data_IF_795792609162
#
_entry.id   IF_795792609162
#
_cell.length_a   1.000
_cell.length_b   1.000
_cell.length_c   1.000
_cell.angle_alpha   90.00
_cell.angle_beta   90.00
_cell.angle_gamma   90.00
#
_symmetry.space_group_name_H-M   'P 1'
#
loop_
_entity.id
_entity.type
_entity.pdbx_description
1 polymer ?
#
# COMPACT_ATOMS: atom_id res chain seq x y z
N UNK A 1 -48.75 -27.98 20.85
CA UNK A 1 -48.53 -29.30 21.78
C UNK A 1 -47.69 -30.18 21.10
N UNK A 2 -46.99 -30.93 21.54
CA UNK A 2 -46.07 -31.87 21.49
C UNK A 2 -45.24 -32.07 19.88
N UNK A 3 -43.64 -31.67 20.07
CA UNK A 3 -42.65 -32.82 19.77
C UNK A 3 -42.19 -33.88 20.87
N UNK A 4 -41.78 -34.66 20.36
CA UNK A 4 -40.86 -35.23 19.70
C UNK A 4 -40.64 -36.11 18.71
N UNK A 5 -39.54 -36.64 18.08
CA UNK A 5 -38.83 -37.99 18.00
C UNK A 5 -37.69 -37.73 17.96
N UNK A 6 -36.38 -37.65 18.15
CA UNK A 6 -35.25 -37.61 17.76
C UNK A 6 -34.76 -39.32 17.43
N UNK A 7 -33.87 -39.55 16.17
CA UNK A 7 -33.08 -41.26 15.76
C UNK A 7 -32.38 -41.29 14.93
N UNK A 8 -31.68 -41.55 14.84
CA UNK A 8 -29.97 -42.03 14.07
C UNK A 8 -30.31 -41.72 12.18
N UNK A 9 -29.42 -40.75 12.25
CA UNK A 9 -28.78 -40.36 11.36
C UNK A 9 -26.93 -41.30 11.78
N UNK A 10 -26.92 -42.50 10.86
CA UNK A 10 -25.61 -42.86 10.35
C UNK A 10 -24.36 -41.53 9.69
N UNK A 11 -23.23 -41.67 10.35
CA UNK A 11 -22.55 -40.75 10.14
C UNK A 11 -21.86 -41.85 8.54
N UNK A 12 -22.15 -41.41 7.56
CA UNK A 12 -21.30 -41.55 7.17
C UNK A 12 -19.61 -40.81 7.06
N UNK A 13 -18.49 -41.54 6.85
CA UNK A 13 -17.48 -41.22 6.79
C UNK A 13 -17.14 -41.08 5.37
N UNK A 14 -17.09 -39.84 4.39
CA UNK A 14 -16.85 -39.61 3.50
C UNK A 14 -14.84 -39.03 2.96
N UNK A 15 -14.33 -40.05 3.08
CA UNK A 15 -12.70 -39.62 3.42
C UNK A 15 -12.49 -38.49 2.60
N UNK A 16 -12.11 -37.87 2.96
CA UNK A 16 -11.62 -36.37 2.28
C UNK A 16 -10.38 -36.68 1.43
N UNK A 17 -10.62 -36.36 0.36
CA UNK A 17 -9.56 -36.89 -0.52
C UNK A 17 -8.46 -35.83 -0.19
N UNK A 18 -6.86 -36.72 -0.41
CA UNK A 18 -5.55 -35.97 0.25
C UNK A 18 -5.19 -34.80 -1.34
N UNK A 19 -5.24 -33.64 -1.04
CA UNK A 19 -5.14 -32.67 -1.90
C UNK A 19 -4.85 -31.24 -1.40
N UNK A 20 -3.86 -31.85 -0.30
CA UNK A 20 -2.93 -30.62 0.45
C UNK A 20 -1.19 -30.46 -0.56
N UNK A 21 -1.23 -31.89 -1.05
CA UNK A 21 -0.02 -31.37 -2.33
C UNK A 21 -0.07 -30.14 -3.36
N UNK A 22 -1.12 -30.44 -3.40
CA UNK A 22 -1.53 -29.14 -4.96
C UNK A 22 -1.62 -27.92 -4.50
N UNK A 23 -1.63 -28.01 -3.33
CA UNK A 23 -1.89 -26.15 -2.84
C UNK A 23 -0.40 -25.61 -2.62
N UNK A 24 0.60 -26.28 -2.01
CA UNK A 24 2.43 -26.15 -1.74
C UNK A 24 2.74 -26.05 -3.43
N UNK A 25 2.68 -26.70 -4.01
CA UNK A 25 3.31 -26.69 -5.48
C UNK A 25 2.55 -25.35 -6.26
N UNK A 26 1.67 -24.57 -6.10
CA UNK A 26 0.68 -23.63 -6.16
C UNK A 26 1.56 -21.93 -5.70
N UNK A 27 2.15 -22.12 -4.80
CA UNK A 27 2.77 -21.42 -4.05
C UNK A 27 4.49 -20.79 -4.46
N UNK A 28 4.93 -22.16 -4.61
CA UNK A 28 6.33 -22.62 -5.12
C UNK A 28 5.78 -22.01 -7.11
N UNK A 29 4.96 -23.24 -7.80
CA UNK A 29 4.98 -22.50 -9.21
C UNK A 29 4.84 -20.79 -9.27
N UNK A 30 4.04 -20.19 -8.11
CA UNK A 30 3.68 -18.64 -8.21
C UNK A 30 5.29 -18.02 -7.76
N UNK A 31 5.66 -18.70 -7.10
CA UNK A 31 7.28 -18.10 -6.47
C UNK A 31 8.02 -18.29 -7.77
N UNK A 32 8.16 -19.36 -8.75
CA UNK A 32 9.35 -19.67 -9.44
C UNK A 32 8.24 -18.52 -10.68
N UNK A 33 7.02 -18.57 -11.25
CA UNK A 33 6.71 -17.32 -12.18
C UNK A 33 6.97 -16.13 -11.76
N UNK A 34 7.28 -15.57 -10.46
CA UNK A 34 7.62 -14.17 -10.34
C UNK A 34 8.87 -14.10 -10.73
N UNK A 35 9.58 -14.76 -10.59
CA UNK A 35 11.39 -14.60 -11.03
C UNK A 35 11.35 -15.06 -12.66
N UNK A 36 10.58 -15.58 -13.45
CA UNK A 36 10.78 -15.89 -14.87
C UNK A 36 9.74 -14.84 -15.72
N UNK A 37 9.64 -14.03 -15.31
CA UNK A 37 8.57 -12.81 -16.41
C UNK A 37 9.29 -11.46 -15.73
N UNK A 38 10.75 -10.78 -16.45
CA UNK A 38 10.58 -10.67 -18.24
C UNK A 38 11.47 -11.40 -18.46
N UNK A 39 11.85 -12.35 -19.11
CA UNK A 39 12.64 -12.65 -20.52
C UNK A 39 12.19 -12.82 -21.90
N UNK A 40 10.68 -12.31 -21.94
CA UNK A 40 10.26 -12.27 -22.62
C UNK A 40 9.41 -11.32 -23.75
N UNK A 41 9.84 -10.11 -23.31
CA UNK A 41 9.36 -8.91 -24.01
C UNK A 41 10.69 -7.96 -24.59
N UNK A 42 11.75 -8.55 -24.21
CA UNK A 42 12.67 -7.59 -25.08
C UNK A 42 13.42 -7.90 -26.09
N UNK A 43 13.77 -9.10 -26.76
CA UNK A 43 14.27 -9.65 -27.86
C UNK A 43 14.15 -9.53 -29.09
N UNK A 44 13.26 -9.07 -29.23
CA UNK A 44 12.76 -8.87 -30.91
C UNK A 44 13.35 -7.58 -32.05
N UNK A 45 13.95 -6.52 -30.94
CA UNK A 45 14.58 -5.54 -32.03
C UNK A 45 16.36 -5.43 -32.23
N UNK A 46 16.77 -6.64 -32.09
CA UNK A 46 18.28 -6.48 -32.73
C UNK A 46 18.44 -8.01 -32.95
N UNK A 47 18.01 -8.50 -34.27
CA UNK A 47 19.04 -9.91 -34.90
C UNK A 47 19.02 -8.86 -36.39
N UNK A 48 19.99 -8.64 -36.27
CA UNK A 48 21.07 -8.90 -37.69
C UNK A 48 22.35 -9.62 -36.93
N UNK A 49 22.95 -10.08 -36.95
CA UNK A 49 23.95 -11.49 -37.11
C UNK A 49 24.93 -10.85 -35.78
N UNK A 50 25.31 -12.06 -35.49
CA UNK A 50 26.70 -12.54 -34.87
C UNK A 50 26.61 -13.92 -33.84
N UNK A 51 26.59 -14.71 -34.34
CA UNK A 51 27.40 -16.28 -33.89
C UNK A 51 27.92 -15.91 -32.15
N UNK A 52 27.17 -16.49 -31.17
CA UNK A 52 28.85 -16.68 -30.19
C UNK A 52 28.26 -17.10 -29.11
N UNK A 53 28.29 -18.34 -28.28
CA UNK A 53 27.81 -19.11 -27.19
C UNK A 53 28.89 -18.54 -25.75
N UNK A 54 27.93 -16.79 -25.44
CA UNK A 54 28.23 -16.37 -24.11
C UNK A 54 27.49 -15.24 -23.93
N UNK A 55 26.47 -15.67 -24.36
CA UNK A 55 25.40 -14.21 -23.80
C UNK A 55 24.49 -14.37 -22.70
N UNK A 56 24.14 -15.63 -22.42
CA UNK A 56 22.92 -15.73 -21.48
C UNK A 56 23.41 -15.34 -20.07
N UNK A 57 24.54 -15.07 -19.62
CA UNK A 57 25.13 -14.78 -17.87
C UNK A 57 24.50 -13.30 -18.32
N UNK A 58 25.17 -12.37 -18.98
CA UNK A 58 25.12 -10.88 -19.29
C UNK A 58 23.75 -10.91 -19.58
N UNK A 59 22.65 -10.94 -20.50
CA UNK A 59 21.22 -10.80 -19.78
C UNK A 59 20.36 -11.13 -18.87
N UNK A 60 20.88 -12.22 -18.42
CA UNK A 60 20.44 -12.22 -16.78
C UNK A 60 20.76 -11.14 -15.92
N UNK A 61 21.99 -10.53 -15.70
CA UNK A 61 22.73 -9.28 -15.12
C UNK A 61 21.86 -8.19 -15.42
N UNK A 62 22.01 -7.95 -16.44
CA UNK A 62 21.07 -6.46 -16.91
C UNK A 62 19.67 -6.14 -16.74
N UNK A 63 19.14 -7.67 -16.76
CA UNK A 63 17.43 -7.71 -16.21
C UNK A 63 17.55 -7.43 -15.10
N UNK A 64 18.18 -8.06 -14.01
CA UNK A 64 18.13 -8.00 -12.60
C UNK A 64 18.79 -6.61 -12.07
N UNK A 65 19.29 -5.90 -13.06
CA UNK A 65 19.70 -4.53 -12.05
C UNK A 65 18.58 -3.52 -12.75
N UNK A 66 17.85 -3.45 -13.82
CA UNK A 66 17.00 -3.06 -14.05
C UNK A 66 15.59 -3.39 -13.34
N UNK A 67 15.35 -4.46 -13.17
CA UNK A 67 14.91 -4.43 -11.89
C UNK A 67 14.63 -3.95 -10.47
N UNK A 68 15.67 -4.08 -10.42
CA UNK A 68 16.10 -3.74 -8.50
C UNK A 68 16.18 -2.14 -8.90
N UNK A 69 16.23 -1.31 -10.16
CA UNK A 69 16.02 -0.28 -10.52
C UNK A 69 14.47 0.59 -10.36
N UNK A 70 14.00 0.01 -10.98
CA UNK A 70 12.35 -0.01 -10.70
C UNK A 70 11.99 -0.13 -9.24
N UNK A 71 12.03 -1.13 -8.61
CA UNK A 71 12.24 -1.05 -7.51
C UNK A 71 12.12 0.21 -6.47
N UNK A 72 13.52 0.47 -7.01
CA UNK A 72 13.83 1.66 -5.74
C UNK A 72 13.26 3.12 -6.28
N UNK A 73 12.77 3.35 -7.87
CA UNK A 73 11.96 4.40 -8.35
C UNK A 73 10.82 4.31 -7.49
N UNK A 74 10.19 3.27 -7.39
CA UNK A 74 8.91 3.27 -6.78
C UNK A 74 8.83 3.61 -5.59
N UNK A 75 9.74 2.74 -4.53
CA UNK A 75 9.57 3.42 -3.48
C UNK A 75 10.16 4.55 -3.41
N UNK A 76 10.76 5.08 -4.16
CA UNK A 76 11.36 6.75 -3.98
C UNK A 76 9.98 7.50 -4.46
N UNK A 77 9.48 7.33 -5.31
CA UNK A 77 8.15 8.23 -4.74
C UNK A 77 7.18 7.49 -3.93
N UNK A 78 7.08 6.31 -3.47
CA UNK A 78 6.14 5.98 -2.52
C UNK A 78 6.09 7.37 -1.20
N UNK A 79 8.41 6.96 -1.07
CA UNK A 79 7.97 7.88 0.35
C UNK A 79 8.19 8.93 -0.05
N UNK A 80 8.31 9.74 -1.29
CA UNK A 80 8.72 11.34 -1.67
C UNK A 80 6.86 11.88 -1.71
N UNK A 81 5.78 10.62 -2.03
CA UNK A 81 4.68 11.15 -2.08
C UNK A 81 3.77 11.30 -0.96
N UNK A 82 4.28 10.10 0.26
CA UNK A 82 3.82 10.39 1.61
C UNK A 82 4.39 11.04 2.14
N UNK A 83 5.25 11.37 2.20
CA UNK A 83 6.23 12.77 3.25
C UNK A 83 5.63 13.82 2.77
N UNK A 84 5.40 14.34 1.34
CA UNK A 84 4.91 15.74 0.45
C UNK A 84 3.44 15.67 1.44
N UNK A 85 2.66 14.67 0.58
CA UNK A 85 1.18 14.90 1.37
C UNK A 85 0.81 15.19 2.53
N UNK A 86 1.74 14.38 3.33
CA UNK A 86 1.67 14.50 5.07
C UNK A 86 1.92 15.83 5.78
N UNK A 87 3.17 16.59 4.84
CA UNK A 87 3.74 17.72 5.32
C UNK A 87 2.46 18.90 4.78
N UNK A 88 1.83 18.85 3.55
CA UNK A 88 1.17 19.63 2.98
C UNK A 88 0.18 19.93 3.34
N UNK A 89 -0.79 18.79 4.43
CA UNK A 89 -2.06 18.43 4.84
C UNK A 89 -1.95 18.91 6.16
N UNK A 90 -0.79 18.62 6.79
CA UNK A 90 -0.67 19.66 7.95
C UNK A 90 -0.26 20.81 7.54
N UNK A 91 0.20 21.71 6.86
CA UNK A 91 0.27 22.82 6.66
C UNK A 91 -0.97 23.45 6.26
N UNK A 92 -1.88 22.70 5.74
CA UNK A 92 -3.46 23.29 4.98
C UNK A 92 -4.09 23.29 6.68
N UNK A 93 -3.94 22.48 7.80
CA UNK A 93 -4.78 22.62 8.93
C UNK A 93 -4.20 23.56 10.01
N UNK A 94 -2.45 23.98 10.11
CA UNK A 94 -1.92 24.66 10.53
C UNK A 94 -2.26 26.14 10.34
N UNK A 95 -2.78 26.63 8.81
CA UNK A 95 -2.43 27.76 8.62
C UNK A 95 -4.06 28.27 8.27
N UNK A 96 -5.03 27.42 8.92
CA UNK A 96 -6.23 27.86 8.70
C UNK A 96 -7.33 27.43 8.20
N UNK A 97 -6.92 26.18 7.78
CA UNK A 97 -7.74 25.07 6.89
C UNK A 97 -8.72 24.29 7.93
N UNK A 98 -10.08 24.02 7.19
CA UNK A 98 -11.12 23.70 8.96
C UNK A 98 -11.67 22.21 7.69
N UNK A 99 -11.84 22.19 6.80
CA UNK A 99 -12.72 21.42 6.22
C UNK A 99 -11.71 19.46 5.54
N UNK A 100 -12.22 19.04 7.06
CA UNK A 100 -11.77 17.17 6.81
C UNK A 100 -12.06 16.56 5.43
N UNK A 101 -13.12 16.97 4.98
CA UNK A 101 -13.89 16.33 3.59
C UNK A 101 -13.01 17.03 2.39
N UNK A 102 -12.59 17.95 2.30
CA UNK A 102 -12.28 18.82 1.20
C UNK A 102 -11.00 18.03 1.14
N UNK A 103 -10.21 18.26 2.55
CA UNK A 103 -8.77 17.87 2.23
C UNK A 103 -8.23 15.86 1.70
N UNK A 104 -9.66 15.39 2.52
CA UNK A 104 -9.86 14.18 1.95
C UNK A 104 -9.49 13.34 0.25
N UNK A 105 -10.68 14.76 -0.01
CA UNK A 105 -10.98 14.43 -1.34
C UNK A 105 -9.55 15.17 -1.98
N UNK A 106 -9.58 15.96 -1.75
CA UNK A 106 -8.12 16.35 -2.45
C UNK A 106 -7.07 15.08 -2.74
N UNK A 107 -6.78 14.47 -1.34
CA UNK A 107 -6.06 13.17 -1.72
C UNK A 107 -6.57 12.19 -2.97
N UNK A 108 -8.10 12.17 -3.20
CA UNK A 108 -8.40 10.96 -4.06
C UNK A 108 -8.35 11.55 -5.77
N UNK A 109 -8.34 13.01 -5.37
CA UNK A 109 -9.14 13.81 -6.90
C UNK A 109 -7.87 14.14 -7.61
N UNK A 110 -6.67 13.33 -7.83
CA UNK A 110 -5.22 13.34 -8.31
C UNK A 110 -5.77 12.40 -9.43
N UNK A 111 -6.41 11.62 -9.88
CA UNK A 111 -6.54 10.56 -10.65
C UNK A 111 -6.99 11.11 -11.87
N UNK A 112 -7.41 12.04 -12.36
CA UNK A 112 -7.06 12.34 -14.20
C UNK A 112 -5.64 12.55 -14.56
N UNK A 113 -4.78 12.95 -13.89
CA UNK A 113 -3.10 13.13 -13.89
C UNK A 113 -2.83 11.62 -14.66
N UNK A 114 -3.65 10.96 -14.44
CA UNK A 114 -3.29 9.69 -14.93
C UNK A 114 -3.68 9.17 -16.60
N UNK A 115 -4.78 9.80 -16.57
CA UNK A 115 -5.39 9.62 -18.22
C UNK A 115 -4.95 10.17 -19.05
N UNK A 116 -3.86 10.75 -19.73
CA UNK A 116 -2.81 10.91 -20.45
C UNK A 116 -2.02 10.02 -20.62
N UNK A 117 -1.65 9.26 -19.82
CA UNK A 117 -0.60 8.32 -19.76
C UNK A 117 -0.95 6.66 -20.22
N UNK A 118 -2.51 6.48 -19.83
CA UNK A 118 -3.32 5.25 -20.02
C UNK A 118 -4.01 5.42 -21.58
N UNK A 119 -3.91 6.70 -22.35
CA UNK A 119 -4.57 7.19 -23.72
C UNK A 119 -2.89 6.79 -24.31
N UNK A 120 -1.91 7.14 -23.97
CA UNK A 120 -0.40 6.92 -24.75
C UNK A 120 -0.35 5.57 -24.94
N UNK A 121 -0.47 4.72 -23.71
CA UNK A 121 -0.01 3.36 -23.75
C UNK A 121 -1.04 2.23 -24.50
N UNK A 122 -2.26 3.05 -24.24
CA UNK A 122 -3.65 2.46 -25.19
C UNK A 122 -3.18 2.52 -26.81
N UNK A 123 -2.85 3.86 -27.07
CA UNK A 123 -2.66 4.06 -28.37
C UNK A 123 -1.41 3.03 -29.51
N UNK A 124 -0.21 3.13 -28.36
CA UNK A 124 0.73 2.59 -28.90
C UNK A 124 0.99 1.02 -28.81
N UNK A 125 -0.17 0.24 -27.95
CA UNK A 125 -0.58 -1.23 -28.22
C UNK A 125 -1.54 -1.75 -29.10
N UNK A 126 -2.04 -0.68 -29.87
CA UNK A 126 -3.19 -0.69 -30.92
C UNK A 126 -4.07 -1.50 -29.87
N UNK A 127 -4.60 -1.28 -28.91
CA UNK A 127 -5.58 -1.85 -28.03
C UNK A 127 -7.30 -1.87 -28.81
N UNK A 128 -7.51 -1.78 -29.65
CA UNK A 128 -8.66 -2.15 -30.33
C UNK A 128 -9.48 -2.30 -29.05
N UNK A 129 -10.10 -1.43 -28.78
CA UNK A 129 -11.59 -1.84 -27.39
C UNK A 129 -12.23 -2.83 -28.72
N UNK A 130 -11.96 -4.39 -28.26
CA UNK A 130 -12.88 -5.34 -28.74
C UNK A 130 -14.06 -4.92 -27.96
N UNK A 131 -15.27 -4.34 -28.07
CA UNK A 131 -16.44 -4.92 -27.88
C UNK A 131 -16.58 -6.56 -27.78
N UNK A 132 -16.29 -6.95 -26.06
CA UNK A 132 -16.67 -8.05 -25.60
C UNK A 132 -17.92 -8.62 -26.42
N UNK A 133 -17.40 -10.04 -27.15
CA UNK A 133 -17.95 -11.05 -27.37
C UNK A 133 -18.90 -11.79 -26.40
N UNK A 134 -20.13 -11.56 -26.30
CA UNK A 134 -20.58 -12.45 -25.11
C UNK A 134 -19.56 -13.48 -24.09
N UNK A 135 -19.22 -13.90 -23.61
CA UNK A 135 -18.80 -14.65 -22.61
C UNK A 135 -17.80 -14.58 -20.86
N UNK A 136 -17.90 -13.58 -21.22
CA UNK A 136 -16.91 -12.87 -19.49
C UNK A 136 -17.57 -12.55 -18.73
N UNK A 137 -18.65 -12.13 -18.66
CA UNK A 137 -19.78 -11.25 -17.99
C UNK A 137 -19.05 -11.39 -15.94
N UNK A 138 -18.73 -12.52 -15.96
CA UNK A 138 -18.80 -12.65 -13.72
C UNK A 138 -17.22 -12.70 -13.67
N UNK A 139 -16.41 -12.03 -14.63
CA UNK A 139 -14.73 -11.61 -14.34
C UNK A 139 -14.66 -10.34 -14.28
N UNK A 140 -15.44 -9.57 -15.04
CA UNK A 140 -15.94 -8.05 -15.00
C UNK A 140 -16.36 -7.73 -13.82
N UNK A 141 -17.84 -8.56 -13.57
CA UNK A 141 -18.19 -8.13 -12.38
C UNK A 141 -17.23 -8.13 -10.93
N UNK A 142 -16.43 -8.83 -10.93
CA UNK A 142 -15.70 -9.13 -9.65
C UNK A 142 -14.87 -8.30 -9.83
N UNK A 143 -13.87 -7.78 -10.80
CA UNK A 143 -13.17 -6.81 -10.82
C UNK A 143 -13.85 -5.82 -10.97
N UNK A 144 -15.05 -5.07 -11.08
CA UNK A 144 -15.69 -4.03 -10.42
C UNK A 144 -15.65 -3.97 -9.19
N UNK A 145 -16.43 -5.19 -8.27
CA UNK A 145 -16.62 -4.85 -6.82
C UNK A 145 -15.63 -5.00 -6.18
N UNK A 146 -14.13 -5.34 -6.76
CA UNK A 146 -13.11 -5.43 -6.26
C UNK A 146 -12.16 -3.81 -6.16
N UNK A 147 -12.40 -2.85 -7.06
CA UNK A 147 -12.01 -1.61 -7.12
C UNK A 147 -13.08 -0.68 -6.57
N UNK A 148 -14.10 -1.19 -6.43
CA UNK A 148 -15.26 -0.13 -5.19
C UNK A 148 -14.81 -0.60 -4.00
N UNK A 149 -14.95 -2.14 -4.10
CA UNK A 149 -14.36 -2.20 -2.06
C UNK A 149 -12.49 -1.17 -1.78
N UNK A 150 -12.12 -1.74 -2.97
CA UNK A 150 -10.16 -0.90 -2.42
C UNK A 150 -10.93 0.48 -2.50
N UNK A 151 -11.31 1.37 -3.58
CA UNK A 151 -11.78 2.72 -3.10
C UNK A 151 -12.50 2.94 -2.13
N UNK A 152 -13.38 2.26 -1.67
CA UNK A 152 -14.05 2.78 -0.39
C UNK A 152 -13.10 2.83 0.92
N UNK A 153 -12.53 1.48 1.27
CA UNK A 153 -11.53 1.15 1.82
C UNK A 153 -10.34 2.74 1.82
N UNK A 154 -9.62 3.16 0.27
CA UNK A 154 -9.01 3.99 0.26
C UNK A 154 -9.34 5.24 0.51
N UNK A 155 -10.92 5.58 0.41
CA UNK A 155 -11.51 7.03 0.95
C UNK A 155 -11.60 6.94 2.32
N UNK A 156 -11.53 5.94 3.38
CA UNK A 156 -11.62 5.96 4.48
C UNK A 156 -10.34 6.13 5.18
N UNK A 157 -8.91 5.64 4.49
CA UNK A 157 -8.17 5.79 4.81
C UNK A 157 -7.22 7.63 4.69
N UNK A 158 -8.05 8.02 3.62
CA UNK A 158 -7.75 9.60 3.50
C UNK A 158 -8.97 10.53 4.65
N UNK A 159 -9.77 10.11 5.12
CA UNK A 159 -10.21 10.77 6.11
C UNK A 159 -9.80 10.53 7.44
N UNK A 160 -9.39 9.00 7.72
CA UNK A 160 -8.35 8.95 8.75
C UNK A 160 -7.44 10.00 9.04
N UNK A 161 -6.59 10.11 7.60
CA UNK A 161 -5.80 10.99 7.54
C UNK A 161 -5.96 12.08 8.06
N UNK A 162 -6.87 12.68 7.21
CA UNK A 162 -7.65 14.18 7.62
C UNK A 162 -8.15 14.51 8.62
N UNK A 163 -8.57 13.46 9.86
CA UNK A 163 -8.96 13.96 10.84
C UNK A 163 -7.27 13.46 11.50
N UNK A 164 -6.47 12.80 11.54
CA UNK A 164 -5.27 12.41 12.57
C UNK A 164 -4.63 13.45 11.82
N UNK A 165 -4.21 14.25 11.08
CA UNK A 165 -3.22 15.66 10.85
C UNK A 165 -3.38 16.59 11.30
N UNK A 166 -5.18 16.57 11.42
CA UNK A 166 -5.87 18.08 12.12
C UNK A 166 -5.88 17.89 13.23
N UNK A 167 -5.57 17.21 14.13
CA UNK A 167 -5.71 17.04 15.42
C UNK A 167 -3.93 16.72 16.59
N UNK A 168 -3.18 15.77 15.18
CA UNK A 168 -1.91 15.67 15.80
C UNK A 168 -0.90 16.20 15.43
N UNK A 169 0.62 16.22 15.91
CA UNK A 169 1.54 16.23 15.06
C UNK A 169 2.25 16.00 14.21
N UNK A 170 2.69 15.98 12.60
CA UNK A 170 3.06 15.29 11.76
C UNK A 170 4.06 14.04 12.22
N UNK A 171 5.02 14.12 12.82
CA UNK A 171 5.87 13.31 14.11
C UNK A 171 4.92 12.31 14.67
N UNK A 172 3.96 12.48 15.12
CA UNK A 172 3.30 11.56 16.09
C UNK A 172 2.14 11.03 15.32
N UNK A 173 1.45 11.34 14.52
CA UNK A 173 0.83 10.80 13.23
C UNK A 173 1.48 9.72 13.27
N UNK A 174 2.49 10.10 12.48
CA UNK A 174 3.67 9.10 11.49
C UNK A 174 4.43 7.92 12.44
N UNK A 175 4.36 8.18 13.62
CA UNK A 175 5.21 7.47 14.52
C UNK A 175 3.67 6.04 14.78
N UNK A 176 2.70 6.88 15.57
CA UNK A 176 1.40 5.94 15.81
C UNK A 176 1.51 4.81 13.90
N UNK A 177 1.39 5.76 12.88
CA UNK A 177 1.15 4.94 11.70
C UNK A 177 2.26 3.90 11.19
N UNK A 178 3.63 3.79 12.26
CA UNK A 178 4.11 2.81 11.87
C UNK A 178 3.58 1.16 12.47
N UNK A 179 2.45 1.15 13.16
CA UNK A 179 1.38 -0.12 13.81
C UNK A 179 1.24 -0.57 12.45
N UNK A 180 1.10 0.09 11.04
CA UNK A 180 0.53 -0.32 9.35
C UNK A 180 1.28 -1.67 9.45
N UNK A 181 2.96 -1.81 9.87
CA UNK A 181 3.59 -3.06 9.73
C UNK A 181 3.33 -4.18 10.74
N UNK A 182 2.58 -3.92 11.95
CA UNK A 182 2.05 -5.12 12.57
C UNK A 182 0.85 -5.51 12.05
N UNK A 183 -0.21 -5.19 11.51
CA UNK A 183 -1.66 -4.94 10.63
C UNK A 183 -0.93 -5.97 9.56
N UNK A 184 -0.07 -5.33 8.87
CA UNK A 184 0.24 -6.24 7.04
C UNK A 184 1.33 -7.73 7.89
N UNK A 185 1.59 -7.76 8.43
CA UNK A 185 1.57 -9.18 9.00
C UNK A 185 0.47 -9.78 9.76
N UNK A 186 -0.47 -9.07 10.16
CA UNK A 186 -1.44 -9.97 10.47
C UNK A 186 -2.00 -10.20 9.56
N UNK A 187 -2.35 -9.39 8.57
CA UNK A 187 -3.84 -9.58 7.06
C UNK A 187 -2.81 -10.71 5.82
N UNK A 188 -1.32 -10.67 6.35
CA UNK A 188 -0.47 -11.86 5.20
C UNK A 188 -0.65 -12.70 5.68
N UNK A 189 -1.03 -13.42 6.92
CA UNK A 189 -1.00 -14.85 7.66
C UNK A 189 -2.61 -15.06 7.31
N UNK A 190 -3.59 -14.47 7.08
CA UNK A 190 -5.06 -14.78 6.60
C UNK A 190 -4.83 -14.94 5.09
N UNK A 191 -4.37 -14.77 4.36
CA UNK A 191 -3.94 -14.86 3.07
C UNK A 191 -3.16 -15.60 2.27
N UNK A 192 -1.81 -15.95 2.95
CA UNK A 192 -0.52 -16.25 2.25
C UNK A 192 0.32 -17.46 3.58
N UNK A 193 -0.63 -17.73 4.59
CA UNK A 193 0.47 -18.66 5.63
C UNK A 193 1.22 -19.03 5.44
N UNK A 194 1.73 -17.41 6.11
CA UNK A 194 3.14 -16.90 5.73
C UNK A 194 4.14 -17.42 7.24
N UNK A 195 5.30 -17.61 7.50
CA UNK A 195 5.81 -18.23 8.27
C UNK A 195 6.78 -16.95 9.28
N UNK A 196 6.17 -17.21 10.35
CA UNK A 196 6.76 -16.14 11.41
C UNK A 196 8.33 -16.37 11.97
N UNK A 197 9.04 -15.39 11.06
CA UNK A 197 10.61 -15.94 11.91
C UNK A 197 10.58 -14.71 13.02
N UNK A 198 11.10 -14.41 13.47
CA UNK A 198 11.67 -14.42 15.07
C UNK A 198 12.37 -12.77 14.91
N UNK A 199 12.71 -12.32 13.93
CA UNK A 199 12.50 -10.56 13.19
C UNK A 199 11.45 -10.17 13.15
N UNK A 200 10.51 -10.92 12.45
CA UNK A 200 9.40 -10.18 12.00
C UNK A 200 8.64 -10.42 13.45
N UNK A 201 8.55 -10.72 14.40
CA UNK A 201 7.72 -10.77 15.83
C UNK A 201 8.32 -9.48 16.40
N UNK A 202 9.55 -9.39 16.28
CA UNK A 202 10.33 -8.80 17.18
C UNK A 202 9.99 -6.97 16.41
N UNK A 203 10.26 -6.97 15.00
CA UNK A 203 9.87 -6.07 14.89
C UNK A 203 8.35 -5.55 15.27
N UNK A 204 7.12 -5.95 14.77
CA UNK A 204 6.14 -5.92 15.45
C UNK A 204 5.63 -5.70 16.77
N UNK A 205 6.72 -6.11 17.97
CA UNK A 205 6.48 -5.89 19.52
C UNK A 205 7.22 -4.55 19.27
N UNK A 206 8.12 -4.10 18.61
CA UNK A 206 8.68 -2.81 18.83
C UNK A 206 8.21 -1.89 18.16
N UNK A 207 7.36 -1.61 17.48
CA UNK A 207 6.45 -1.29 16.95
C UNK A 207 5.31 -0.95 17.43
N UNK A 208 4.51 -1.85 18.32
CA UNK A 208 3.68 -1.75 19.13
C UNK A 208 3.97 -1.23 20.12
N UNK A 209 5.07 -1.53 20.73
CA UNK A 209 5.42 -1.07 22.23
C UNK A 209 5.83 0.93 21.66
N UNK A 210 6.22 1.73 20.65
CA UNK A 210 6.54 2.72 20.07
C UNK A 210 5.39 3.33 20.20
N UNK A 211 4.00 2.63 19.98
CA UNK A 211 3.10 3.16 19.52
C UNK A 211 2.27 3.50 21.28
N UNK A 212 2.62 2.28 21.86
CA UNK A 212 2.05 2.72 23.32
C UNK A 212 2.55 3.83 24.00
N UNK A 213 3.83 3.55 24.48
CA UNK A 213 4.59 4.63 24.82
C UNK A 213 4.17 6.35 24.30
N UNK A 214 4.23 6.18 22.89
CA UNK A 214 3.65 7.72 22.26
C UNK A 214 2.26 8.07 22.94
N UNK A 215 1.45 7.19 22.80
CA UNK A 215 -0.01 7.55 23.79
C UNK A 215 0.25 7.94 25.22
N UNK A 216 0.76 7.09 25.55
CA UNK A 216 0.92 7.29 27.11
C UNK A 216 1.42 8.79 27.77
N UNK A 217 2.38 8.79 26.59
CA UNK A 217 3.79 10.29 26.61
C UNK A 217 2.57 11.12 26.80
N UNK A 218 1.94 11.54 25.63
CA UNK A 218 1.03 12.78 24.81
C UNK A 218 -0.06 12.64 25.96
N UNK A 219 -0.85 11.70 26.31
CA UNK A 219 -1.82 11.99 26.90
C UNK A 219 -1.61 12.54 28.46
N UNK A 220 -0.47 12.41 28.79
CA UNK A 220 -0.34 13.06 30.00
C UNK A 220 0.48 14.10 29.99
N UNK A 221 0.69 14.25 28.82
CA UNK A 221 1.00 15.92 28.55
C UNK A 221 -0.12 17.29 28.18
N UNK A 222 -1.03 16.41 27.67
CA UNK A 222 -2.27 17.22 27.23
C UNK A 222 -3.24 17.49 28.39
N UNK A 223 -3.82 18.43 28.67
CA UNK A 223 -5.13 18.60 29.80
C UNK A 223 -6.26 18.31 29.08
N UNK A 224 -6.89 18.40 29.74
CA UNK A 224 -8.00 17.36 29.78
C UNK A 224 -9.04 17.60 28.73
N UNK A 225 -9.55 19.25 28.42
CA UNK A 225 -9.51 19.53 27.21
C UNK A 225 -9.25 18.78 26.15
N UNK A 226 -7.94 19.06 26.43
CA UNK A 226 -7.17 19.17 24.49
C UNK A 226 -6.84 17.48 24.54
N UNK A 227 -7.22 16.74 25.72
CA UNK A 227 -6.87 14.85 25.51
C UNK A 227 -7.89 14.57 24.63
N UNK A 228 -9.14 15.06 24.32
CA UNK A 228 -10.36 14.25 23.76
C UNK A 228 -9.82 14.55 22.09
N UNK A 229 -9.43 15.98 21.40
CA UNK A 229 -9.20 15.55 20.28
C UNK A 229 -7.40 15.19 19.81
N UNK A 230 -6.82 14.76 20.55
CA UNK A 230 -5.55 14.10 20.88
C UNK A 230 -6.34 12.91 20.33
N UNK A 231 -6.84 12.08 21.53
CA UNK A 231 -7.10 10.45 20.85
C UNK A 231 -8.13 10.49 19.83
N UNK A 232 -9.01 11.41 19.39
CA UNK A 232 -9.34 10.98 18.09
C UNK A 232 -8.61 11.12 17.34
N UNK A 233 -7.26 11.93 17.20
CA UNK A 233 -6.78 11.96 16.41
C UNK A 233 -5.49 10.41 16.12
N UNK A 234 -5.06 9.92 17.49
CA UNK A 234 -4.32 9.03 17.67
C UNK A 234 -5.14 7.59 17.52
N UNK A 235 -6.39 7.17 17.65
CA UNK A 235 -7.12 6.33 17.49
C UNK A 235 -7.73 6.43 15.72
N UNK A 236 -7.71 7.51 15.41
CA UNK A 236 -7.69 7.76 14.08
C UNK A 236 -6.68 7.16 13.03
N UNK A 237 -5.55 7.48 13.55
CA UNK A 237 -4.03 7.26 12.72
C UNK A 237 -4.07 5.58 12.77
N UNK A 238 -4.47 5.07 14.04
CA UNK A 238 -4.84 4.01 13.90
C UNK A 238 -5.50 3.07 13.05
N UNK A 239 -7.06 3.37 13.07
CA UNK A 239 -7.94 3.27 12.10
C UNK A 239 -7.45 3.11 10.61
N UNK A 240 -6.59 4.42 10.63
CA UNK A 240 -5.87 4.44 8.92
C UNK A 240 -4.86 3.64 9.00
N UNK A 241 -3.83 3.06 9.91
CA UNK A 241 -3.39 1.89 9.13
C UNK A 241 -3.42 0.75 9.05
N UNK A 242 -4.68 0.54 10.24
CA UNK A 242 -5.40 -0.65 9.54
C UNK A 242 -6.41 -1.31 8.62
N UNK A 243 -6.88 0.16 7.92
CA UNK A 243 -7.45 0.47 6.29
C UNK A 243 -6.58 0.41 5.82
N UNK A 244 -5.00 1.01 5.66
CA UNK A 244 -3.92 1.00 4.77
C UNK A 244 -3.48 -0.61 4.25
N UNK A 245 -3.32 -1.05 5.57
CA UNK A 245 -2.88 -2.61 5.70
C UNK A 245 -3.61 -3.71 4.93
N UNK A 246 -4.81 -3.80 4.91
CA UNK A 246 -6.13 -4.08 4.73
C UNK A 246 -5.87 -3.73 2.99
N UNK A 247 -6.07 -2.66 2.55
CA UNK A 247 -5.97 -2.48 1.25
C UNK A 247 -4.90 -2.54 0.49
N UNK A 248 -3.29 -2.70 1.19
CA UNK A 248 -2.25 -3.56 0.82
C UNK A 248 -2.47 -4.86 0.66
N UNK A 249 -3.09 -5.62 0.96
CA UNK A 249 -3.60 -6.90 1.37
C UNK A 249 -4.18 -7.09 0.28
N UNK A 250 -5.34 -6.52 0.22
CA UNK A 250 -6.40 -7.04 -0.75
C UNK A 250 -5.87 -7.00 -2.12
N UNK A 251 -4.98 -5.83 -2.41
CA UNK A 251 -4.05 -5.32 -3.66
C UNK A 251 -3.50 -6.78 -4.21
N UNK A 252 -2.90 -7.16 -2.92
CA UNK A 252 -1.55 -8.06 -3.14
C UNK A 252 -2.35 -9.15 -3.96
N UNK A 253 -3.78 -9.77 -3.18
CA UNK A 253 -4.41 -10.87 -3.43
C UNK A 253 -5.37 -10.78 -4.87
N UNK A 254 -5.60 -9.48 -5.31
CA UNK A 254 -5.88 -9.28 -6.67
C UNK A 254 -5.23 -9.35 -7.57
N UNK A 255 -3.80 -8.91 -7.91
CA UNK A 255 -2.99 -9.39 -8.78
C UNK A 255 -2.99 -10.70 -8.63
N UNK A 256 -2.83 -11.61 -7.35
CA UNK A 256 -2.20 -12.73 -7.84
C UNK A 256 -3.76 -13.78 -8.06
N UNK A 257 -4.83 -13.74 -7.79
CA UNK A 257 -6.08 -14.39 -7.68
C UNK A 257 -6.85 -13.50 -8.72
N UNK A 258 -6.87 -12.58 -9.17
CA UNK A 258 -7.92 -12.09 -10.10
C UNK A 258 -7.41 -11.75 -11.22
N UNK A 259 -6.76 -10.25 -11.30
CA UNK A 259 -5.89 -9.99 -12.86
C UNK A 259 -5.05 -10.98 -13.10
N UNK A 260 -3.98 -11.94 -12.73
CA UNK A 260 -3.01 -13.23 -12.98
C UNK A 260 -2.37 -12.73 -14.00
N UNK A 261 -2.62 -11.40 -14.86
CA UNK A 261 -1.36 -10.49 -15.56
C UNK A 261 -0.77 -9.74 -14.85
N UNK A 262 0.67 -9.27 -15.58
CA UNK A 262 1.28 -8.49 -14.64
C UNK A 262 1.73 -7.23 -16.15
N UNK A 263 0.69 -6.35 -16.61
CA UNK A 263 1.26 -5.39 -17.39
C UNK A 263 0.73 -4.02 -16.15
N UNK A 264 1.53 -3.00 -16.96
CA UNK A 264 1.81 -1.63 -16.57
C UNK A 264 0.69 -1.03 -16.68
N UNK A 265 0.06 -1.23 -17.42
CA UNK A 265 -1.70 -0.64 -17.73
C UNK A 265 -3.05 -1.21 -16.50
N UNK A 266 -2.89 -2.06 -15.68
CA UNK A 266 -3.65 -2.71 -14.95
C UNK A 266 -2.91 -1.73 -13.47
N UNK A 267 -1.67 -1.31 -13.32
CA UNK A 267 -1.47 -0.64 -12.59
C UNK A 267 -2.31 0.77 -12.31
N UNK A 268 -2.52 1.37 -13.56
CA UNK A 268 -2.81 2.79 -13.90
C UNK A 268 -4.53 2.61 -13.17
N UNK A 269 -5.06 1.54 -14.14
CA UNK A 269 -6.46 1.15 -14.13
C UNK A 269 -6.90 0.86 -12.78
N UNK A 270 -6.02 -0.34 -12.39
CA UNK A 270 -6.33 -0.40 -10.43
C UNK A 270 -6.51 1.37 -9.98
N UNK A 271 -5.59 1.76 -10.22
CA UNK A 271 -5.29 3.22 -9.60
C UNK A 271 -6.31 4.24 -9.52
N UNK A 272 -6.81 4.40 -11.23
CA UNK A 272 -7.28 5.49 -11.46
C UNK A 272 -9.08 4.84 -10.89
N UNK A 273 -9.34 3.88 -11.22
CA UNK A 273 -10.68 3.03 -10.70
C UNK A 273 -10.96 3.66 -8.79
N UNK A 274 -9.80 3.05 -8.64
CA UNK A 274 -10.09 3.31 -7.26
C UNK A 274 -9.99 4.58 -6.03
N UNK A 275 -9.25 5.36 -6.75
CA UNK A 275 -9.06 6.96 -6.59
C UNK A 275 -10.21 7.70 -6.99
N UNK A 276 -11.23 7.34 -7.76
CA UNK A 276 -11.78 7.32 -8.63
C UNK A 276 -13.36 7.26 -7.17
N UNK A 277 -13.67 5.94 -7.55
CA UNK A 277 -14.35 5.78 -6.15
C UNK A 277 -14.08 5.99 -4.96
N UNK A 278 -13.24 6.26 -4.13
CA UNK A 278 -12.93 7.04 -3.37
C UNK A 278 -13.57 8.67 -3.04
N UNK A 279 -12.73 9.04 -4.40
CA UNK A 279 -13.29 10.61 -4.58
C UNK A 279 -14.98 10.77 -4.69
N UNK A 280 -15.56 9.65 -5.34
CA UNK A 280 -17.28 9.75 -4.91
C UNK A 280 -17.67 9.69 -3.81
N UNK A 281 -17.13 8.44 -3.16
CA UNK A 281 -17.61 8.22 -1.55
C UNK A 281 -17.03 9.52 -0.71
N UNK A 282 -16.08 10.03 -1.08
CA UNK A 282 -16.19 11.35 0.33
C UNK A 282 -16.49 12.14 -0.64
N UNK A 283 -16.96 12.99 -1.92
CA UNK A 283 -17.36 14.26 -2.22
C UNK A 283 -18.84 13.17 -1.40
N UNK A 284 -19.77 12.79 -1.61
CA UNK A 284 -20.73 12.47 -0.60
C UNK A 284 -21.15 12.68 1.01
N UNK A 285 -19.91 12.34 1.53
CA UNK A 285 -19.37 12.72 2.70
C UNK A 285 -19.70 14.07 2.54
N UNK A 286 -18.79 14.61 1.75
CA UNK A 286 -18.29 16.11 1.64
C UNK A 286 -20.16 17.16 1.98
N UNK A 287 -20.72 16.61 0.94
CA UNK A 287 -22.03 17.34 0.65
C UNK A 287 -22.52 17.27 1.83
N UNK A 288 -23.48 15.52 2.83
CA UNK A 288 -23.94 15.57 4.04
C UNK A 288 -23.21 16.13 5.01
N UNK A 289 -21.60 16.45 5.28
CA UNK A 289 -21.38 17.38 6.35
C UNK A 289 -21.57 18.51 6.14
N UNK A 290 -22.05 19.56 4.88
CA UNK A 290 -21.97 20.54 4.93
C UNK A 290 -20.91 21.40 4.44
N UNK A 291 -19.58 20.65 5.24
CA UNK A 291 -18.40 21.32 4.57
C UNK A 291 -18.24 22.43 3.82
N UNK A 292 -18.32 21.95 2.29
CA UNK A 292 -18.65 22.34 1.28
C UNK A 292 -19.10 24.65 1.45
N UNK A 293 -20.20 24.58 2.25
CA UNK A 293 -20.85 25.99 2.47
C UNK A 293 -19.56 27.20 3.42
N UNK A 294 -18.69 26.77 4.15
CA UNK A 294 -17.72 27.20 4.43
C UNK A 294 -16.53 27.74 3.43
N UNK A 295 -15.94 26.85 2.31
CA UNK A 295 -14.65 26.49 1.85
C UNK A 295 -14.31 28.10 1.39
N UNK A 296 -15.80 29.24 1.03
CA UNK A 296 -15.33 30.68 0.03
C UNK A 296 -14.38 31.19 1.56
N UNK A 297 -15.26 31.21 2.65
CA UNK A 297 -14.66 32.05 3.73
C UNK A 297 -13.18 31.31 4.20
N UNK A 298 -12.84 29.90 4.29
CA UNK A 298 -11.91 29.88 4.68
C UNK A 298 -10.58 29.87 4.02
N UNK A 299 -10.98 29.59 2.47
CA UNK A 299 -10.03 30.63 1.54
C UNK A 299 -9.73 31.99 1.89
N UNK A 300 -10.66 32.68 1.96
CA UNK A 300 -10.61 33.87 2.23
C UNK A 300 -9.62 34.52 3.50
N UNK A 301 -9.84 33.34 4.29
CA UNK A 301 -9.06 34.02 6.17
C UNK A 301 -7.84 33.19 5.87
N UNK A 302 -7.52 32.02 4.91
CA UNK A 302 -6.63 31.16 5.02
C UNK A 302 -4.97 32.22 4.93
N UNK A 303 -4.10 31.73 6.20
CA UNK A 303 -2.70 32.44 6.68
C UNK A 303 -2.05 33.27 5.17
N UNK A 304 -1.80 31.89 4.65
CA UNK A 304 -0.84 32.19 3.29
C UNK A 304 -1.71 32.75 1.99
N UNK A 305 -2.80 33.53 2.18
CA UNK A 305 -3.53 33.93 1.35
C UNK A 305 -4.45 32.89 0.18
N UNK A 306 -5.29 33.11 -0.64
CA UNK A 306 -6.18 32.13 -1.66
C UNK A 306 -4.81 31.66 -2.46
N UNK A 307 -3.79 32.19 -3.07
CA UNK A 307 -3.21 31.28 -3.44
C UNK A 307 -2.62 30.31 -3.80
N UNK A 308 -1.70 30.77 -2.26
CA UNK A 308 -1.31 29.57 -1.42
C UNK A 308 -2.13 28.38 -1.06
N UNK A 309 -3.08 28.66 -0.34
CA UNK A 309 -4.82 27.76 -0.64
C UNK A 309 -4.86 26.83 -1.66
N UNK A 310 -4.92 27.02 -2.77
CA UNK A 310 -4.94 26.35 -4.02
C UNK A 310 -4.18 25.80 -4.47
N UNK A 311 -2.62 25.94 -4.25
CA UNK A 311 -1.59 25.32 -4.38
C UNK A 311 -1.23 24.38 -3.34
N UNK A 312 -1.23 24.57 -2.13
CA UNK A 312 -0.88 23.35 -1.13
C UNK A 312 -2.25 22.47 -1.66
N UNK A 313 -3.42 22.87 -1.79
CA UNK A 313 -4.50 21.47 -2.35
C UNK A 313 -4.02 20.79 -3.13
N UNK A 314 -3.47 21.50 -4.40
CA UNK A 314 -3.00 21.30 -5.99
C UNK A 314 -1.42 19.90 -5.40
N UNK A 315 -0.53 20.63 -4.89
CA UNK A 315 0.50 19.60 -4.70
C UNK A 315 -0.18 18.90 -3.87
N UNK A 316 -1.28 18.29 -2.45
CA UNK A 316 -1.85 17.58 -2.16
C UNK A 316 -1.99 16.27 -3.21
N UNK A 317 -2.92 16.73 -4.20
CA UNK A 317 -3.69 15.75 -5.26
C UNK A 317 -2.44 15.11 -5.76
N UNK A 318 -1.37 15.73 -6.51
CA UNK A 318 -0.43 15.17 -7.17
C UNK A 318 0.72 14.45 -6.21
N UNK A 319 0.77 14.85 -5.18
CA UNK A 319 1.62 13.75 -4.42
C UNK A 319 1.18 12.98 -3.99
N UNK A 320 -0.34 12.59 -3.79
CA UNK A 320 -1.00 11.57 -2.77
C UNK A 320 -1.49 10.54 -4.34
N UNK A 321 -1.61 11.08 -5.46
CA UNK A 321 -1.56 10.38 -6.55
C UNK A 321 -0.93 9.46 -7.19
N UNK A 322 0.49 10.25 -6.80
CA UNK A 322 1.91 9.63 -7.07
C UNK A 322 2.74 8.52 -6.28
N UNK A 323 1.74 8.84 -4.62
CA UNK A 323 2.03 7.85 -3.52
C UNK A 323 1.30 6.50 -3.61
N UNK A 324 -0.11 6.77 -4.45
CA UNK A 324 -1.06 5.73 -5.06
C UNK A 324 -0.34 4.94 -5.83
N UNK A 325 -0.22 5.69 -7.02
CA UNK A 325 0.34 4.96 -7.98
C UNK A 325 1.84 3.76 -7.76
N UNK A 326 2.28 4.65 -6.82
CA UNK A 326 3.68 3.89 -6.78
C UNK A 326 4.04 2.80 -5.60
N UNK A 327 2.79 2.74 -4.69
CA UNK A 327 2.46 2.07 -3.74
C UNK A 327 2.00 0.64 -4.63
N UNK A 328 0.87 0.65 -5.34
CA UNK A 328 0.22 -0.30 -6.13
C UNK A 328 1.72 -0.76 -7.17
N UNK A 329 2.29 0.05 -7.80
CA UNK A 329 3.82 -0.30 -8.53
C UNK A 329 4.47 -1.28 -7.77
N UNK A 330 4.89 -0.65 -6.19
CA UNK A 330 5.74 -2.04 -5.32
C UNK A 330 4.59 -3.55 -5.13
N UNK A 331 3.20 -3.24 -5.02
CA UNK A 331 2.72 -4.36 -4.64
C UNK A 331 2.78 -5.55 -6.12
N UNK A 332 2.82 -4.80 -7.50
CA UNK A 332 2.93 -5.66 -8.26
C UNK A 332 4.69 -5.56 -8.85
N UNK A 333 5.27 -5.31 -8.73
CA UNK A 333 6.96 -5.54 -8.69
C UNK A 333 7.45 -6.34 -7.86
N UNK A 334 7.30 -6.71 -6.52
CA UNK A 334 7.93 -7.65 -5.70
C UNK A 334 7.13 -8.64 -5.33
N UNK A 335 7.36 -8.99 -4.58
CA UNK A 335 6.86 -9.91 -3.31
C UNK A 335 6.13 -9.31 -1.94
N UNK A 336 4.77 -9.77 -2.02
CA UNK A 336 3.74 -9.05 -0.97
C UNK A 336 4.61 -8.55 0.22
N UNK A 337 5.39 -8.74 0.80
CA UNK A 337 5.65 -8.77 2.27
C UNK A 337 7.13 -7.45 1.76
N UNK A 338 7.65 -7.56 0.83
CA UNK A 338 8.64 -6.39 0.49
C UNK A 338 8.02 -5.56 -0.17
N UNK A 339 6.83 -5.73 -0.37
CA UNK A 339 6.06 -4.68 -1.01
C UNK A 339 5.12 -3.61 0.50
N UNK A 340 4.93 -4.62 1.00
CA UNK A 340 4.41 -3.72 2.53
C UNK A 340 5.57 -3.52 3.19
N UNK A 341 6.80 -3.69 3.25
CA UNK A 341 7.81 -3.01 3.79
C UNK A 341 8.09 -2.14 3.15
N UNK A 342 8.25 -1.86 1.85
CA UNK A 342 8.48 -0.66 1.17
C UNK A 342 7.62 0.60 1.38
N UNK A 343 6.40 -0.18 0.98
CA UNK A 343 5.38 1.34 1.45
C UNK A 343 5.08 1.86 2.58
N UNK A 344 5.78 1.18 3.50
CA UNK A 344 5.60 1.85 5.16
C UNK A 344 6.81 2.55 5.09
N UNK A 345 7.43 2.90 4.78
CA UNK A 345 9.04 2.84 4.99
C UNK A 345 9.07 4.72 5.32
N UNK A 346 7.84 5.44 4.41
CA UNK A 346 7.66 6.66 4.81
C UNK A 346 7.61 7.23 5.85
N UNK A 347 6.74 6.43 6.97
CA UNK A 347 6.38 6.56 8.26
C UNK A 347 7.21 6.87 9.09
N UNK A 348 8.07 5.93 9.27
CA UNK A 348 9.73 6.34 10.47
C UNK A 348 10.32 7.49 9.52
N UNK A 349 10.61 7.27 8.41
CA UNK A 349 11.45 9.03 7.60
C UNK A 349 10.53 10.21 7.87
N UNK A 350 9.32 10.20 7.73
CA UNK A 350 8.66 11.46 7.85
C UNK A 350 8.80 12.29 8.89
N UNK A 351 8.59 11.78 10.41
CA UNK A 351 9.22 12.80 11.35
C UNK A 351 10.48 13.30 11.43
N UNK A 352 11.60 13.08 10.59
CA UNK A 352 12.56 13.94 10.27
C UNK A 352 12.04 14.98 9.68
N UNK A 353 11.61 14.93 8.22
CA UNK A 353 11.06 16.04 7.71
C UNK A 353 10.13 16.78 8.41
N UNK A 354 9.31 16.57 9.01
CA UNK A 354 8.80 17.08 9.73
C UNK A 354 9.41 18.19 11.19
N UNK A 355 10.16 17.71 11.76
CA UNK A 355 11.10 18.53 12.22
C UNK A 355 11.76 19.70 11.56
N UNK A 356 12.51 19.34 10.19
CA UNK A 356 12.93 20.11 9.36
C UNK A 356 12.08 21.38 8.66
N UNK A 357 10.82 20.89 8.47
CA UNK A 357 9.80 21.68 7.63
C UNK A 357 8.64 22.50 8.35
N UNK A 358 8.42 21.07 9.52
CA UNK A 358 7.36 22.36 10.14
C UNK A 358 7.95 22.63 11.64
N UNK A 359 8.73 21.96 12.07
CA UNK A 359 9.87 22.66 13.18
C UNK A 359 8.80 21.97 14.60
N UNK A 360 8.53 20.54 14.50
CA UNK A 360 7.61 19.79 15.19
C UNK A 360 8.42 19.57 16.50
N UNK A 361 8.00 20.02 17.48
CA UNK A 361 8.89 19.54 18.38
C UNK A 361 8.60 17.89 19.24
N UNK A 362 9.86 17.68 18.92
CA UNK A 362 10.82 15.97 19.58
C UNK A 362 11.26 16.15 20.68
N UNK A 363 10.57 16.05 21.85
CA UNK A 363 11.21 15.70 23.11
C UNK A 363 12.10 14.05 23.27
N UNK A 364 12.71 14.16 24.63
CA UNK A 364 13.33 12.94 24.62
C UNK A 364 12.81 11.70 24.64
N UNK A 365 11.47 11.55 24.91
CA UNK A 365 10.62 10.26 24.61
C UNK A 365 10.28 9.59 23.25
N UNK A 366 9.98 11.00 22.54
CA UNK A 366 9.38 10.67 21.13
C UNK A 366 10.94 10.11 20.19
N UNK A 367 12.57 10.53 20.63
CA UNK A 367 13.57 9.79 20.15
C UNK A 367 13.28 8.60 20.15
N UNK A 368 13.22 8.01 21.60
CA UNK A 368 13.23 7.06 21.97
C UNK A 368 12.36 5.76 20.84
N UNK A 369 11.12 6.73 21.02
CA UNK A 369 10.04 5.77 19.84
C UNK A 369 10.19 6.08 18.61
N UNK A 370 11.04 7.19 17.94
CA UNK A 370 11.49 7.02 16.71
C UNK A 370 12.72 6.13 16.36
N UNK A 371 13.73 5.51 17.39
CA UNK A 371 14.70 4.89 17.30
C UNK A 371 14.24 3.62 17.33
N UNK A 372 13.09 3.33 17.99
CA UNK A 372 12.56 1.78 18.26
C UNK A 372 11.83 1.85 16.67
N UNK A 373 11.11 2.56 16.32
CA UNK A 373 10.58 2.31 14.95
C UNK A 373 11.59 2.17 13.86
N UNK A 374 12.70 2.91 14.29
CA UNK A 374 13.51 2.82 12.68
C UNK A 374 14.53 0.94 13.16
N UNK A 375 14.35 0.54 14.05
CA UNK A 375 14.54 -0.44 14.55
C UNK A 375 14.23 -1.68 14.20
N UNK A 376 12.78 -1.75 14.21
CA UNK A 376 11.54 -2.62 13.89
C UNK A 376 11.41 -2.76 12.42
N UNK A 377 11.67 -1.53 11.54
CA UNK A 377 11.66 -1.81 10.40
C UNK A 377 13.47 -2.17 9.49
N UNK A 378 14.40 -1.83 10.37
CA UNK A 378 15.61 -2.56 9.97
C UNK A 378 15.41 -4.34 9.82
N UNK A 379 14.39 -4.47 11.29
CA UNK A 379 14.14 -5.74 11.02
C UNK A 379 13.95 -6.35 10.42
N UNK A 380 12.71 -5.83 9.63
CA UNK A 380 12.00 -6.51 8.67
C UNK A 380 12.22 -6.41 7.40
N UNK A 381 13.57 -5.36 7.19
CA UNK A 381 13.96 -5.39 5.68
C UNK A 381 15.40 -6.30 6.01
N UNK A 382 16.21 -6.58 6.96
CA UNK A 382 16.99 -7.51 7.07
C UNK A 382 16.72 -8.55 6.97
N UNK A 383 15.16 -9.14 7.72
CA UNK A 383 14.73 -10.61 7.60
C UNK A 383 14.04 -10.94 5.74
N UNK A 384 13.43 -9.45 5.72
CA UNK A 384 13.13 -10.29 3.65
C UNK A 384 14.29 -10.18 2.91
N UNK A 385 15.55 -9.84 3.21
CA UNK A 385 16.67 -9.89 2.90
C UNK A 385 17.80 -11.54 3.07
N UNK A 386 16.70 -11.95 4.32
CA UNK A 386 17.46 -13.15 4.32
C UNK A 386 16.71 -13.94 3.49
N UNK A 387 15.15 -14.02 3.64
CA UNK A 387 14.43 -14.86 2.98
C UNK A 387 14.81 -14.76 1.24
N UNK A 388 15.21 -13.82 0.55
CA UNK A 388 15.49 -13.74 -0.89
C UNK A 388 16.39 -14.52 -1.14
N UNK A 389 17.51 -14.46 -0.28
CA UNK A 389 18.72 -15.26 -0.28
C UNK A 389 18.43 -16.80 0.13
N UNK A 390 18.04 -17.01 0.95
CA UNK A 390 17.35 -18.71 1.37
C UNK A 390 16.89 -18.93 0.35
N UNK A 391 15.59 -18.22 -0.19
CA UNK A 391 15.09 -18.94 -1.53
C UNK A 391 16.00 -19.05 -3.27
N UNK A 392 16.92 -17.89 -2.94
CA UNK A 392 17.54 -18.09 -3.80
C UNK A 392 18.30 -19.43 -4.02
N UNK A 393 19.28 -19.53 -2.81
CA UNK A 393 19.91 -21.16 -2.25
C UNK A 393 19.13 -21.87 -2.69
N UNK A 394 17.71 -22.38 -2.61
CA UNK A 394 16.62 -23.63 -3.05
C UNK A 394 16.96 -23.55 -4.28
N UNK A 395 16.44 -22.60 -4.86
CA UNK A 395 16.57 -22.35 -6.53
C UNK A 395 17.44 -23.02 -6.95
N UNK A 396 18.68 -22.95 -6.73
CA UNK A 396 20.12 -23.32 -7.31
C UNK A 396 20.28 -24.94 -6.85
N UNK A 397 20.09 -25.11 -5.57
CA UNK A 397 19.98 -26.71 -5.36
C UNK A 397 18.97 -27.23 -6.35
N UNK A 398 18.04 -26.98 -5.89
CA UNK A 398 16.89 -27.93 -7.14
C UNK A 398 16.74 -27.42 -8.74
N UNK A 399 17.31 -26.45 -9.12
CA UNK A 399 18.08 -26.54 -10.65
C UNK A 399 19.34 -27.65 -10.82
N UNK A 400 19.80 -27.77 -9.59
CA UNK A 400 20.97 -28.86 -9.77
C UNK A 400 21.01 -30.37 -9.50
N UNK A 401 20.16 -30.51 -8.48
CA UNK A 401 19.48 -31.86 -8.83
C UNK A 401 18.33 -32.26 -9.90
N UNK A 402 17.77 -31.76 -10.58
CA UNK A 402 17.27 -31.56 -11.96
C UNK A 402 18.19 -31.92 -13.07
N UNK A 403 19.09 -31.46 -13.26
CA UNK A 403 20.81 -31.81 -14.04
C UNK A 403 21.14 -32.82 -13.76
N UNK A 404 21.50 -32.93 -12.38
CA UNK A 404 22.10 -34.20 -12.17
C UNK A 404 21.16 -35.92 -12.12
N UNK A 405 19.39 -35.72 -12.70
CA UNK A 405 19.18 -36.63 -12.54
C UNK A 405 18.43 -36.86 -14.07
N UNK A 406 18.90 -36.11 -14.96
CA UNK A 406 18.53 -36.07 -16.66
C UNK A 406 19.74 -36.73 -17.41
#
# INVERSE_FOLDING_TARGET
MFLPYFGKNKIYFTKFPANKAKEYNSMEEVQQNLLDIPNEEICEDENSNIESSGSTHSCSYFAKHKWWYQVAIFTLFTLIGEVVTTLLVKTYFTKGGKSIWLVSLVQNAGFPILLPFLYYISLKNNIQIEVIKGNQEPHICIIFLVYVVLGVLLGGVSVFNSVSLKYLQVSTYSLTGTTRLGFTVIFSLFHNAQKFTPAIVNSVVLVTAASVILVVHNYNESGETSSGKFLLGFFSTIGGSVTYSLVLSLTDFTYRKIIKGRKFIDILEMSIYQTLVASIVILLGFFISGDWKNLIMEMEKYQLGKLSYVVILSFIAISCQLNVVASIGLVFKVNPLMSNVFNNLGAPITPIFAVIFLHDKIKGLKLVVMFLAFWGFGSQIYQQYLNHVEAKEELIEQNSREVSSS
#
